data_IF_777301026862
#
_entry.id   IF_777301026862
#
_cell.length_a   1.000
_cell.length_b   1.000
_cell.length_c   1.000
_cell.angle_alpha   90.00
_cell.angle_beta   90.00
_cell.angle_gamma   90.00
#
_symmetry.space_group_name_H-M   'P 1'
#
loop_
_entity.id
_entity.type
_entity.pdbx_description
1 polymer ?
#
# COMPACT_ATOMS: atom_id res chain seq x y z
N UNK A 1 40.66 30.57 -0.51
CA UNK A 1 39.84 30.61 0.60
C UNK A 1 38.68 31.92 0.16
N UNK A 2 37.15 31.30 0.20
CA UNK A 2 36.53 30.65 1.59
C UNK A 2 35.54 29.85 0.59
N UNK A 3 35.44 28.25 1.65
CA UNK A 3 34.70 27.71 1.37
C UNK A 3 32.86 27.67 1.01
N UNK A 4 32.54 26.50 -0.06
CA UNK A 4 31.51 25.95 -0.20
C UNK A 4 30.54 25.66 1.62
N UNK A 5 28.67 26.14 0.98
CA UNK A 5 28.25 25.28 1.89
C UNK A 5 26.97 24.55 0.58
N UNK A 6 27.01 23.82 0.61
CA UNK A 6 26.18 23.26 -0.20
C UNK A 6 24.66 22.43 0.83
N UNK A 7 24.18 23.31 0.57
CA UNK A 7 22.66 22.79 1.84
C UNK A 7 21.70 21.97 0.39
N UNK A 8 22.60 21.07 0.61
CA UNK A 8 21.52 19.94 -0.19
C UNK A 8 20.23 19.67 0.88
N UNK A 9 19.58 20.22 1.50
CA UNK A 9 18.20 19.90 2.12
C UNK A 9 17.37 18.67 1.60
N UNK A 10 17.93 17.21 2.64
CA UNK A 10 17.45 15.92 2.06
C UNK A 10 15.99 16.12 2.22
N UNK A 11 15.22 16.65 1.03
CA UNK A 11 13.50 16.40 1.47
C UNK A 11 13.41 14.61 1.19
N UNK A 12 12.52 14.45 2.54
CA UNK A 12 12.59 13.13 2.77
C UNK A 12 12.03 12.81 1.67
N UNK A 13 11.91 11.84 0.38
CA UNK A 13 11.11 11.43 -0.29
C UNK A 13 10.24 11.05 -0.23
N UNK A 14 8.92 11.41 -0.62
CA UNK A 14 7.53 10.36 -0.32
C UNK A 14 7.45 9.37 -0.89
N UNK A 15 7.71 8.26 -0.32
CA UNK A 15 7.50 6.58 -0.76
C UNK A 15 6.04 6.73 -1.97
N UNK A 16 6.49 6.50 -3.20
CA UNK A 16 5.31 6.31 -3.82
C UNK A 16 4.27 5.16 -3.15
N UNK A 17 3.34 5.48 -3.93
CA UNK A 17 2.05 4.15 -3.19
C UNK A 17 2.53 2.66 -3.50
N UNK A 18 3.39 2.99 -4.65
CA UNK A 18 3.92 1.15 -4.62
C UNK A 18 5.12 0.75 -3.49
N UNK A 19 5.62 1.77 -3.39
CA UNK A 19 6.79 1.46 -2.47
C UNK A 19 6.16 1.08 -0.63
N UNK A 20 4.83 2.32 -0.50
CA UNK A 20 4.46 1.68 0.46
C UNK A 20 3.48 0.61 0.93
N UNK A 21 2.99 0.06 -0.47
CA UNK A 21 2.11 -0.99 -0.22
C UNK A 21 3.52 -2.08 -0.34
N UNK A 22 4.47 -1.89 -0.79
CA UNK A 22 5.52 -3.00 -0.88
C UNK A 22 6.00 -3.33 0.78
N UNK A 23 6.10 -1.98 1.12
CA UNK A 23 6.59 -2.09 2.65
C UNK A 23 5.22 -2.57 3.72
N UNK A 24 4.26 -2.68 3.41
CA UNK A 24 3.22 -3.18 4.22
C UNK A 24 2.52 -4.68 3.74
N UNK A 25 3.08 -5.00 2.82
CA UNK A 25 2.73 -6.50 1.64
C UNK A 25 2.01 -7.52 2.80
N UNK A 26 2.32 -7.52 3.75
CA UNK A 26 2.07 -8.77 4.46
C UNK A 26 0.81 -8.36 5.42
N UNK A 27 1.01 -6.87 5.80
CA UNK A 27 0.09 -6.52 6.78
C UNK A 27 -1.46 -6.36 5.69
N UNK A 28 -1.67 -5.98 4.65
CA UNK A 28 -1.88 -5.95 3.81
C UNK A 28 -2.47 -6.96 2.88
N UNK A 29 -1.54 -8.41 2.82
CA UNK A 29 -2.49 -9.50 2.19
C UNK A 29 -3.22 -10.10 4.21
N UNK A 30 -2.57 -9.91 5.00
CA UNK A 30 -3.26 -10.41 6.61
C UNK A 30 -4.79 -9.85 6.78
N UNK A 31 -4.68 -8.66 6.35
CA UNK A 31 -6.50 -7.90 6.19
C UNK A 31 -7.30 -8.82 5.39
N UNK A 32 -6.93 -9.08 4.53
CA UNK A 32 -7.82 -9.99 3.51
C UNK A 32 -7.88 -11.47 3.76
N UNK A 33 -6.84 -12.03 4.21
CA UNK A 33 -6.57 -13.09 5.50
C UNK A 33 -7.46 -13.64 6.38
N UNK A 34 -7.33 -12.29 7.26
CA UNK A 34 -8.75 -12.58 8.69
C UNK A 34 -9.80 -12.67 7.93
N UNK A 35 -9.93 -11.27 7.57
CA UNK A 35 -11.23 -11.12 6.70
C UNK A 35 -12.25 -12.15 6.21
N UNK A 36 -11.46 -12.64 5.53
CA UNK A 36 -11.92 -13.63 4.37
C UNK A 36 -11.60 -15.11 4.22
N UNK A 37 -10.68 -15.45 5.43
CA UNK A 37 -10.69 -16.99 5.45
C UNK A 37 -9.72 -17.62 4.59
N UNK A 38 -8.77 -16.48 4.08
CA UNK A 38 -7.86 -16.99 2.83
C UNK A 38 -6.41 -17.17 3.35
N UNK A 39 -5.32 -18.13 3.16
CA UNK A 39 -4.18 -18.01 3.49
C UNK A 39 -3.23 -16.98 2.89
N UNK A 40 -2.71 -16.37 3.06
CA UNK A 40 -1.64 -15.52 2.65
C UNK A 40 -0.75 -15.85 1.66
N UNK A 41 -0.07 -16.61 1.77
CA UNK A 41 0.75 -17.10 0.67
C UNK A 41 -0.75 -17.21 -0.70
N UNK A 42 -1.83 -17.56 -0.85
CA UNK A 42 -2.37 -18.01 -1.69
C UNK A 42 -3.04 -16.57 -1.50
N UNK A 43 -2.50 -15.28 -1.46
CA UNK A 43 -2.71 -13.88 -1.95
C UNK A 43 -1.75 -13.47 -2.69
N UNK A 44 -1.60 -12.55 -3.99
CA UNK A 44 -0.82 -11.98 -4.58
C UNK A 44 -1.10 -10.19 -4.79
N UNK A 45 -0.66 -10.02 -4.31
CA UNK A 45 -1.02 -7.95 -4.22
C UNK A 45 0.01 -7.88 -5.95
N UNK A 46 -1.40 -6.85 -6.27
CA UNK A 46 -1.13 -6.33 -7.78
C UNK A 46 -0.02 -5.34 -7.98
N UNK A 47 1.04 -5.96 -6.96
CA UNK A 47 2.33 -4.22 -7.00
C UNK A 47 3.04 -3.98 -8.08
N UNK A 48 2.99 -4.45 -9.55
CA UNK A 48 3.68 -4.63 -10.29
C UNK A 48 3.22 -3.89 -11.72
N UNK A 49 1.84 -4.02 -11.45
CA UNK A 49 0.55 -3.41 -12.12
C UNK A 49 0.34 -1.96 -11.67
N UNK A 50 0.58 -1.03 -12.57
CA UNK A 50 0.36 0.27 -12.79
C UNK A 50 -1.11 0.67 -11.78
N UNK A 51 -1.96 0.25 -12.01
CA UNK A 51 -3.15 -0.04 -11.30
C UNK A 51 -3.52 -0.47 -10.51
N UNK A 52 -2.54 -1.40 -9.99
CA UNK A 52 -2.89 -2.39 -9.04
C UNK A 52 -2.41 -1.54 -7.36
N UNK A 53 -1.83 -0.75 -7.39
CA UNK A 53 -1.87 0.13 -6.05
C UNK A 53 -1.87 1.86 -6.45
N UNK A 54 -2.70 2.41 -6.14
CA UNK A 54 -3.25 3.66 -6.37
C UNK A 54 -3.54 4.46 -4.63
N UNK A 55 -3.38 6.00 -5.02
CA UNK A 55 -4.20 6.81 -3.70
C UNK A 55 -5.44 6.92 -4.18
N UNK A 56 -6.19 6.78 -3.23
CA UNK A 56 -7.84 7.37 -3.57
C UNK A 56 -7.80 8.80 -4.01
N UNK A 57 -8.71 8.67 -4.93
CA UNK A 57 -9.80 10.20 -5.29
C UNK A 57 -10.32 11.36 -4.70
N UNK A 58 -10.78 10.24 -3.73
CA UNK A 58 -12.12 10.41 -3.16
C UNK A 58 -11.89 10.70 -1.41
N UNK A 59 -10.54 10.09 -1.29
CA UNK A 59 -10.52 10.15 0.41
C UNK A 59 -8.82 10.62 0.30
N UNK A 60 -8.82 11.16 0.90
CA UNK A 60 -7.53 11.85 1.35
C UNK A 60 -6.43 11.03 1.90
N UNK A 61 -5.39 10.69 1.57
CA UNK A 61 -4.35 10.04 2.50
C UNK A 61 -4.80 8.39 2.39
N UNK A 62 -5.72 7.81 1.44
CA UNK A 62 -5.81 6.70 1.82
C UNK A 62 -5.28 5.45 0.53
N UNK A 63 -4.38 4.64 0.73
CA UNK A 63 -3.43 3.82 0.23
C UNK A 63 -4.81 2.97 -0.12
N UNK A 64 -4.62 2.43 -1.39
CA UNK A 64 -5.61 1.78 -2.60
C UNK A 64 -4.84 0.50 -3.23
N UNK A 65 -4.85 -0.83 -2.47
CA UNK A 65 -4.46 -2.07 -3.35
C UNK A 65 -5.35 -3.07 -3.57
N UNK A 66 -4.82 -3.80 -4.89
CA UNK A 66 -5.67 -4.97 -5.49
C UNK A 66 -4.91 -6.26 -4.77
N UNK A 67 -5.48 -7.23 -4.45
CA UNK A 67 -4.90 -8.33 -4.01
C UNK A 67 -5.81 -9.12 -4.77
N UNK A 68 -4.79 -10.71 -5.40
CA UNK A 68 -5.63 -11.30 -5.78
C UNK A 68 -6.07 -13.10 -5.28
N UNK A 69 -6.71 -13.49 -5.02
CA UNK A 69 -7.00 -14.70 -4.53
C UNK A 69 -6.65 -15.95 -5.96
N UNK A 70 -5.54 -16.32 -5.16
CA UNK A 70 -5.11 -17.48 -6.36
C UNK A 70 -5.93 -18.97 -7.01
N UNK A 71 -6.32 -18.50 -5.57
CA UNK A 71 -7.10 -20.32 -5.57
C UNK A 71 -8.92 -20.12 -5.91
N UNK A 72 -9.02 -19.14 -4.99
CA UNK A 72 -10.61 -18.81 -5.12
C UNK A 72 -11.13 -17.79 -6.42
N UNK A 73 -9.76 -17.28 -7.46
CA UNK A 73 -9.98 -16.44 -8.16
C UNK A 73 -11.06 -14.86 -7.89
N UNK A 74 -11.30 -14.46 -6.81
CA UNK A 74 -11.62 -13.29 -6.12
C UNK A 74 -10.20 -12.42 -6.31
N UNK A 75 -10.42 -10.89 -6.88
CA UNK A 75 -9.87 -9.66 -6.60
C UNK A 75 -10.96 -8.84 -5.15
N UNK A 76 -9.75 -8.65 -4.13
CA UNK A 76 -10.42 -7.72 -3.34
C UNK A 76 -9.66 -6.25 -3.10
N UNK A 77 -9.76 -5.83 -2.90
CA UNK A 77 -9.40 -4.12 -2.89
C UNK A 77 -9.15 -4.11 -0.93
N UNK A 78 -8.43 -3.39 -1.05
CA UNK A 78 -7.77 -3.51 0.26
C UNK A 78 -7.33 -1.99 0.73
N UNK A 79 -7.77 -1.15 1.46
CA UNK A 79 -7.46 0.44 1.86
C UNK A 79 -6.73 0.11 2.89
N UNK A 80 -6.10 1.54 3.41
CA UNK A 80 -5.28 1.62 4.42
C UNK A 80 -4.96 3.11 4.45
N UNK A 81 -5.40 3.73 5.84
CA UNK A 81 -4.75 5.80 5.62
C UNK A 81 -3.41 5.71 6.06
N UNK A 82 -3.06 6.64 5.56
CA UNK A 82 -1.32 6.73 5.84
C UNK A 82 -1.19 8.31 6.24
N UNK A 83 -1.28 7.64 7.13
CA UNK A 83 -0.02 8.91 8.47
C UNK A 83 1.26 10.10 7.83
N UNK A 84 0.53 10.72 8.04
CA UNK A 84 1.40 11.97 7.03
C UNK A 84 2.90 12.01 7.40
N UNK A 85 3.59 12.16 8.85
CA UNK A 85 4.58 11.92 9.42
C UNK A 85 5.55 10.70 9.41
N UNK A 86 4.90 9.51 9.61
CA UNK A 86 5.61 8.10 10.25
C UNK A 86 5.38 7.64 9.07
N UNK A 87 5.01 7.85 7.81
CA UNK A 87 5.04 6.55 6.20
C UNK A 87 4.45 5.79 6.64
N UNK A 88 3.78 5.46 8.21
CA UNK A 88 2.90 4.29 8.61
C UNK A 88 1.16 4.42 7.48
N UNK A 89 1.19 2.77 7.71
CA UNK A 89 -0.40 2.71 7.34
C UNK A 89 -1.17 1.85 8.69
N UNK A 90 -2.18 2.70 8.69
CA UNK A 90 -3.58 2.38 9.80
C UNK A 90 -4.84 2.07 9.25
N UNK A 91 -5.50 1.64 10.12
CA UNK A 91 -6.97 1.43 9.42
C UNK A 91 -7.31 0.33 8.89
N UNK A 92 -6.57 -0.62 8.17
CA UNK A 92 -6.41 -1.34 7.37
C UNK A 92 -8.24 -1.94 6.76
N UNK A 93 -8.72 -2.05 5.97
CA UNK A 93 -9.73 -3.14 5.41
C UNK A 93 -10.03 -3.42 4.20
N UNK A 94 -10.57 -4.39 4.12
CA UNK A 94 -10.48 -5.01 2.54
C UNK A 94 -11.83 -5.13 2.35
N UNK A 95 -11.79 -5.58 1.24
CA UNK A 95 -13.56 -5.80 0.47
C UNK A 95 -13.28 -6.35 -0.54
N UNK A 96 -14.33 -6.99 -1.35
CA UNK A 96 -14.60 -8.02 -2.86
C UNK A 96 -14.86 -7.06 -3.45
N UNK A 97 -14.09 -7.29 -4.93
CA UNK A 97 -14.30 -5.77 -6.07
C UNK A 97 -15.37 -6.77 -6.57
N UNK A 98 -16.61 -5.96 -6.96
CA UNK A 98 -17.88 -6.96 -7.29
C UNK A 98 -18.35 -6.19 -8.94
#
# INVERSE_FOLDING_TARGET
MEFKEMYQTNSEKIPSPHELARKFEMQIKGTVAEKFSVEPEKLSLLLYDKDGVYLSQEESETLCCFVVGQENGFLYLVTAKIENKSKELNNFKADIVS
#
